data_IF_973220168973
#
_entry.id   IF_973220168973
#
_cell.length_a   1.000
_cell.length_b   1.000
_cell.length_c   1.000
_cell.angle_alpha   90.00
_cell.angle_beta   90.00
_cell.angle_gamma   90.00
#
_symmetry.space_group_name_H-M   'P 1'
#
loop_
_entity.id
_entity.type
_entity.pdbx_description
1 polymer ?
#
# COMPACT_ATOMS: atom_id res chain seq x y z
N UNK A 1 68.26 14.77 37.83
CA UNK A 1 66.57 13.95 37.90
C UNK A 1 65.86 14.35 37.05
N UNK A 2 65.87 13.61 36.41
CA UNK A 2 64.92 13.71 34.83
C UNK A 2 63.78 12.27 35.26
N UNK A 3 62.79 13.51 35.48
CA UNK A 3 61.53 12.53 35.51
C UNK A 3 61.10 12.91 34.02
N UNK A 4 60.94 11.39 33.08
CA UNK A 4 60.19 11.30 31.80
C UNK A 4 58.76 10.57 32.26
N UNK A 5 57.83 11.90 31.61
CA UNK A 5 56.46 11.85 31.75
C UNK A 5 56.00 10.85 30.73
N UNK A 6 55.70 9.78 30.85
CA UNK A 6 55.32 8.81 29.78
C UNK A 6 53.93 9.02 29.16
N UNK A 7 53.38 10.29 28.48
CA UNK A 7 52.36 10.67 27.88
C UNK A 7 51.56 9.33 27.14
N UNK A 8 50.71 8.41 27.94
CA UNK A 8 49.92 7.50 27.16
C UNK A 8 49.38 7.76 25.94
N UNK A 9 49.20 8.06 25.01
CA UNK A 9 48.42 8.21 23.59
C UNK A 9 47.25 6.99 24.37
N UNK A 10 46.13 7.53 24.57
CA UNK A 10 45.15 6.32 24.39
C UNK A 10 44.15 6.91 23.07
N UNK A 11 44.47 5.41 22.25
CA UNK A 11 43.42 5.58 21.19
C UNK A 11 42.22 6.06 21.35
N UNK A 12 41.34 6.95 21.37
CA UNK A 12 39.78 6.65 21.20
C UNK A 12 39.42 6.15 19.85
N UNK A 13 39.33 4.74 20.34
CA UNK A 13 38.31 4.07 19.46
C UNK A 13 36.81 4.63 19.29
N UNK A 14 36.32 5.42 18.12
CA UNK A 14 34.96 5.62 18.01
C UNK A 14 34.17 4.50 17.50
N UNK A 15 33.41 4.11 18.22
CA UNK A 15 32.73 2.86 18.19
C UNK A 15 31.48 3.79 17.75
N UNK A 16 31.74 3.88 16.07
CA UNK A 16 30.64 4.12 15.02
C UNK A 16 29.65 2.90 15.77
N UNK A 17 28.41 3.47 15.90
CA UNK A 17 27.27 2.72 16.37
C UNK A 17 26.45 3.09 14.87
N UNK A 18 26.64 1.98 14.38
CA UNK A 18 26.08 1.35 12.54
C UNK A 18 24.74 0.93 12.95
N UNK A 19 23.72 2.51 12.91
CA UNK A 19 22.49 2.11 13.50
C UNK A 19 22.02 1.54 11.50
N UNK A 20 21.70 0.19 11.98
CA UNK A 20 20.24 -0.60 11.26
C UNK A 20 19.85 0.57 9.86
N UNK A 21 20.08 0.66 8.84
CA UNK A 21 19.34 1.30 7.81
C UNK A 21 18.07 0.86 7.74
N UNK A 22 16.78 1.73 7.84
CA UNK A 22 15.08 1.43 8.21
C UNK A 22 15.02 0.58 6.86
N UNK A 23 14.19 -0.72 6.70
CA UNK A 23 14.40 -1.49 5.89
C UNK A 23 13.46 -0.36 4.16
N UNK A 24 14.16 -0.48 3.17
CA UNK A 24 13.58 0.84 2.06
C UNK A 24 12.00 0.75 2.26
N UNK A 25 11.60 2.05 1.63
CA UNK A 25 10.08 2.02 1.65
C UNK A 25 9.76 0.96 0.89
N UNK A 26 8.66 0.37 1.13
CA UNK A 26 7.71 -0.72 -0.25
C UNK A 26 7.65 0.38 -1.12
N UNK A 27 7.50 -0.10 -2.10
CA UNK A 27 7.20 0.73 -3.30
C UNK A 27 5.96 0.66 -3.84
N UNK A 28 4.81 1.37 -3.82
CA UNK A 28 3.37 0.88 -3.87
C UNK A 28 2.86 0.95 -5.37
N UNK A 29 2.04 -0.39 -5.45
CA UNK A 29 1.70 -0.66 -6.57
C UNK A 29 0.65 0.39 -7.41
N UNK A 30 0.86 0.77 -8.69
CA UNK A 30 0.19 1.73 -9.32
C UNK A 30 -0.94 0.88 -9.98
N UNK A 31 -1.65 0.83 -10.15
CA UNK A 31 -2.93 0.06 -11.20
C UNK A 31 -2.57 0.39 -12.94
N UNK A 32 -2.31 -0.52 -12.73
CA UNK A 32 -1.55 -0.32 -15.10
C UNK A 32 -3.17 -0.86 -15.50
N UNK A 33 -4.07 0.09 -16.21
CA UNK A 33 -4.80 -0.24 -16.64
C UNK A 33 -4.80 -0.64 -17.91
N UNK A 34 -3.74 -1.01 -18.58
CA UNK A 34 -3.23 -1.36 -20.01
C UNK A 34 -3.24 -2.84 -20.05
N UNK A 35 -2.80 -3.88 -18.57
CA UNK A 35 -3.13 -4.83 -18.10
C UNK A 35 -4.51 -5.57 -18.68
N UNK A 36 -4.16 -6.93 -18.87
CA UNK A 36 -5.64 -7.41 -18.86
C UNK A 36 -6.17 -7.68 -17.35
N UNK A 37 -7.73 -7.72 -17.11
CA UNK A 37 -8.15 -7.85 -15.95
C UNK A 37 -7.25 -9.09 -15.06
N UNK A 38 -7.09 -10.02 -15.89
CA UNK A 38 -6.32 -11.70 -15.03
C UNK A 38 -4.73 -11.05 -15.04
N UNK A 39 -4.29 -9.96 -15.52
CA UNK A 39 -2.67 -10.13 -15.08
C UNK A 39 -2.92 -8.90 -14.52
N UNK A 40 -3.86 -8.04 -13.76
CA UNK A 40 -3.50 -6.74 -12.87
C UNK A 40 -3.78 -7.57 -11.68
N UNK A 41 -4.93 -8.49 -11.86
CA UNK A 41 -5.24 -9.35 -10.56
C UNK A 41 -4.37 -10.22 -9.89
N UNK A 42 -3.59 -10.73 -11.03
CA UNK A 42 -2.18 -11.44 -10.66
C UNK A 42 -0.86 -10.65 -9.88
N UNK A 43 -0.96 -9.33 -10.64
CA UNK A 43 0.38 -8.22 -9.84
C UNK A 43 -0.39 -7.76 -8.36
N UNK A 44 -1.59 -7.66 -8.29
CA UNK A 44 -2.52 -7.20 -7.25
C UNK A 44 -1.85 -8.11 -5.92
N UNK A 45 -2.64 -9.47 -6.12
CA UNK A 45 -2.98 -10.65 -5.86
C UNK A 45 -1.17 -11.25 -5.11
N UNK A 46 0.32 -10.72 -6.10
CA UNK A 46 1.64 -11.03 -5.70
C UNK A 46 1.86 -10.31 -4.98
N UNK A 47 1.73 -9.52 -4.07
CA UNK A 47 2.28 -7.80 -3.61
C UNK A 47 2.44 -9.05 -1.75
N UNK A 48 3.74 -8.93 -1.56
CA UNK A 48 4.32 -9.39 -0.46
C UNK A 48 3.59 -8.31 0.32
N UNK A 49 2.87 -9.27 1.56
CA UNK A 49 2.04 -8.30 2.38
C UNK A 49 0.43 -8.11 2.44
N UNK A 50 0.30 -8.42 1.48
CA UNK A 50 -1.52 -8.38 0.99
C UNK A 50 -2.19 -9.63 2.01
N UNK A 51 -3.47 -9.32 2.66
CA UNK A 51 -3.92 -9.86 3.29
C UNK A 51 -5.43 -9.36 2.95
N UNK A 52 -6.38 -10.60 3.22
CA UNK A 52 -7.89 -10.68 2.54
C UNK A 52 -8.37 -10.55 3.93
N UNK A 53 -9.38 -9.43 3.82
CA UNK A 53 -9.74 -8.55 4.74
C UNK A 53 -11.00 -10.02 4.76
N UNK A 54 -12.17 -9.76 5.83
CA UNK A 54 -13.61 -10.98 5.59
C UNK A 54 -14.80 -10.75 5.01
N UNK A 55 -15.02 -11.21 4.10
CA UNK A 55 -15.94 -10.75 3.38
C UNK A 55 -17.54 -11.37 3.60
N UNK A 56 -18.00 -10.47 3.85
CA UNK A 56 -19.40 -10.91 4.32
C UNK A 56 -20.37 -11.61 3.13
N UNK A 57 -21.27 -12.36 3.91
CA UNK A 57 -22.05 -13.30 2.72
C UNK A 57 -22.98 -12.25 1.70
N UNK A 58 -22.35 -12.74 0.47
CA UNK A 58 -23.42 -12.55 -0.55
C UNK A 58 -22.17 -11.19 -1.12
N UNK A 59 -21.67 -10.28 -0.51
CA UNK A 59 -20.80 -8.98 -1.00
C UNK A 59 -20.06 -9.94 -2.21
N UNK A 60 -20.35 -8.86 -3.59
CA UNK A 60 -19.48 -9.35 -4.16
C UNK A 60 -18.32 -8.38 -4.82
N UNK A 61 -17.97 -8.10 -3.51
CA UNK A 61 -15.99 -7.89 -3.50
C UNK A 61 -15.51 -8.45 -2.69
N UNK A 62 -14.40 -8.51 -3.07
CA UNK A 62 -12.95 -8.84 -2.09
C UNK A 62 -12.39 -7.93 -1.60
N UNK A 63 -12.13 -7.66 -0.76
CA UNK A 63 -11.42 -6.44 0.24
C UNK A 63 -10.07 -7.13 0.68
N UNK A 64 -9.12 -6.44 0.07
CA UNK A 64 -7.25 -6.92 0.72
C UNK A 64 -6.66 -5.69 1.49
N UNK A 65 -6.32 -5.66 2.39
CA UNK A 65 -5.02 -4.73 2.87
C UNK A 65 -3.99 -4.93 2.97
N UNK A 66 -3.19 -4.21 3.00
CA UNK A 66 -1.69 -4.26 3.12
C UNK A 66 -1.34 -4.05 4.71
N UNK A 67 -0.14 -4.99 4.63
CA UNK A 67 0.82 -5.14 5.96
C UNK A 67 1.02 -3.39 6.47
N UNK A 68 0.66 -3.14 7.59
CA UNK A 68 0.99 -1.77 8.12
C UNK A 68 -0.06 -0.30 7.19
N UNK A 69 -0.99 -0.94 6.97
CA UNK A 69 -2.09 0.00 6.31
C UNK A 69 -2.17 0.77 5.59
N UNK A 70 -2.92 2.00 5.57
CA UNK A 70 -2.71 2.78 3.66
C UNK A 70 -2.76 2.86 3.03
N UNK A 71 -2.92 1.34 2.37
CA UNK A 71 -3.19 0.71 1.30
C UNK A 71 -4.88 -0.24 1.24
N UNK A 72 -5.38 -0.60 0.61
CA UNK A 72 -6.30 -1.58 0.14
C UNK A 72 -7.31 -1.79 -1.30
N UNK A 73 -7.10 -2.73 -1.35
CA UNK A 73 -7.26 -3.42 -3.01
C UNK A 73 -8.42 -3.97 -3.06
N UNK A 74 -9.54 -3.76 -3.72
CA UNK A 74 -10.85 -4.54 -4.07
C UNK A 74 -10.94 -5.09 -5.69
N UNK A 75 -11.25 -6.31 -5.07
CA UNK A 75 -11.56 -6.79 -6.72
C UNK A 75 -12.91 -7.32 -7.35
N UNK A 76 -13.48 -7.23 -8.03
CA UNK A 76 -15.24 -7.31 -7.78
C UNK A 76 -15.40 -8.95 -8.21
N UNK A 77 -16.28 -9.35 -8.23
CA UNK A 77 -16.61 -10.42 -8.28
C UNK A 77 -18.19 -10.60 -9.19
N UNK A 78 -18.59 -11.86 -9.93
CA UNK A 78 -19.75 -11.43 -10.29
C UNK A 78 -21.20 -11.11 -9.60
N UNK A 79 -21.69 -10.33 -10.64
CA UNK A 79 -22.55 -9.67 -9.67
C UNK A 79 -22.16 -8.41 -9.36
N UNK A 80 -21.28 -7.86 -8.99
CA UNK A 80 -20.82 -6.72 -8.99
C UNK A 80 -21.42 -5.64 -9.91
N UNK A 81 -21.80 -4.64 -9.62
CA UNK A 81 -21.76 -3.44 -10.76
C UNK A 81 -20.55 -3.39 -11.56
N UNK A 82 -20.78 -2.95 -13.07
CA UNK A 82 -19.30 -2.90 -13.89
C UNK A 82 -17.97 -4.10 -13.62
N UNK A 83 -18.84 -5.31 -13.20
CA UNK A 83 -17.49 -6.30 -12.63
C UNK A 83 -17.31 -6.55 -14.33
N UNK A 84 -15.79 -6.64 -14.73
CA UNK A 84 -14.73 -6.95 -14.04
C UNK A 84 -14.33 -5.89 -13.61
N UNK A 85 -13.55 -5.57 -12.31
CA UNK A 85 -13.08 -4.39 -12.01
C UNK A 85 -12.19 -4.05 -10.67
N UNK A 86 -11.11 -3.50 -10.69
CA UNK A 86 -9.95 -3.12 -9.94
C UNK A 86 -10.23 -1.67 -9.24
N UNK A 87 -10.02 -1.96 -8.08
CA UNK A 87 -9.65 -0.87 -7.53
C UNK A 87 -8.77 -0.57 -6.25
N UNK A 88 -7.98 0.70 -6.06
CA UNK A 88 -7.25 0.78 -5.15
C UNK A 88 -7.43 1.96 -4.62
N UNK A 89 -7.51 1.87 -2.61
CA UNK A 89 -7.65 2.87 -2.35
C UNK A 89 -6.13 2.91 -1.56
N UNK A 90 -5.62 4.44 -1.17
CA UNK A 90 -4.67 4.65 -0.55
C UNK A 90 -4.72 5.82 0.27
N UNK A 91 -4.22 5.78 1.31
CA UNK A 91 -3.93 6.88 1.94
C UNK A 91 -2.41 8.05 1.58
N UNK A 92 -3.12 9.27 1.42
CA UNK A 92 -1.93 9.64 1.08
C UNK A 92 -2.07 11.57 1.40
N UNK A 93 -1.10 12.54 1.77
CA UNK A 93 -0.86 13.37 2.59
C UNK A 93 -1.10 14.87 1.21
N UNK A 94 -2.23 15.69 2.12
CA UNK A 94 -2.27 16.58 1.24
C UNK A 94 -2.63 18.02 1.98
N UNK A 95 -2.19 18.50 1.42
CA UNK A 95 -2.18 20.00 2.44
C UNK A 95 -2.20 20.03 4.39
N UNK A 96 -1.19 18.89 4.13
CA UNK A 96 -1.23 18.53 5.74
C UNK A 96 -1.99 17.47 6.48
N UNK A 97 -3.06 16.79 5.64
CA UNK A 97 -3.61 16.46 5.73
C UNK A 97 -4.13 15.05 5.53
N UNK A 98 -4.38 13.64 6.03
CA UNK A 98 -4.82 12.64 5.54
C UNK A 98 -5.85 12.04 5.03
N UNK A 99 -5.82 12.02 3.49
CA UNK A 99 -6.82 11.71 2.86
C UNK A 99 -6.91 10.22 2.06
N UNK A 100 -7.79 9.67 2.05
CA UNK A 100 -8.29 8.31 1.12
C UNK A 100 -8.26 8.76 -0.34
N UNK A 101 -7.66 8.08 -1.09
CA UNK A 101 -7.10 8.53 -2.62
C UNK A 101 -8.02 6.94 -3.01
N UNK A 102 -9.25 6.98 -4.10
CA UNK A 102 -9.98 6.28 -4.48
C UNK A 102 -8.74 6.31 -6.17
N UNK A 103 -8.72 4.93 -7.09
CA UNK A 103 -8.58 4.58 -8.10
C UNK A 103 -8.94 3.58 -8.94
N UNK A 104 -9.21 3.00 -10.27
CA UNK A 104 -9.63 1.96 -10.75
C UNK A 104 -9.34 2.10 -11.99
N UNK A 105 -9.74 0.12 -12.47
CA UNK A 105 -9.51 0.11 -13.80
C UNK A 105 -10.69 -0.61 -14.03
N UNK A 106 -11.17 0.29 -14.99
CA UNK A 106 -12.79 -0.40 -15.21
C UNK A 106 -12.17 -1.43 -16.60
N UNK A 107 -13.15 -2.97 -16.61
CA UNK A 107 -13.04 -4.18 -17.41
C UNK A 107 -14.25 -4.15 -18.11
N UNK A 108 -15.13 -3.87 -17.36
CA UNK A 108 -17.00 -3.78 -17.35
C UNK A 108 -17.29 -2.46 -17.99
N UNK A 109 -18.60 -3.03 -17.70
CA UNK A 109 -19.67 -1.89 -17.79
C UNK A 109 -18.85 -0.17 -16.44
N UNK A 110 -19.14 0.58 -17.64
CA UNK A 110 -18.60 2.35 -17.19
C UNK A 110 -19.93 2.64 -16.08
N UNK A 111 -20.84 2.66 -16.34
CA UNK A 111 -21.75 3.09 -15.30
C UNK A 111 -21.08 2.12 -13.76
N UNK A 112 -21.62 0.71 -14.08
CA UNK A 112 -21.98 0.02 -13.11
C UNK A 112 -19.85 0.36 -12.40
N UNK A 113 -19.35 0.61 -13.43
CA UNK A 113 -17.48 1.18 -12.63
C UNK A 113 -17.79 2.36 -11.11
N UNK A 114 -18.30 3.44 -12.10
CA UNK A 114 -18.72 4.86 -11.63
C UNK A 114 -19.32 4.58 -10.17
N UNK A 115 -20.57 3.42 -10.42
CA UNK A 115 -20.83 3.40 -9.55
C UNK A 115 -20.64 2.59 -8.04
N UNK A 116 -19.65 1.64 -8.24
CA UNK A 116 -18.38 1.22 -7.17
C UNK A 116 -17.81 2.16 -6.73
N UNK A 117 -16.77 2.94 -7.63
CA UNK A 117 -16.21 4.06 -6.96
C UNK A 117 -16.75 5.23 -6.16
N UNK A 118 -18.22 5.52 -6.39
CA UNK A 118 -19.49 6.42 -5.93
C UNK A 118 -19.00 5.76 -4.33
N UNK A 119 -19.20 4.67 -3.93
CA UNK A 119 -19.64 3.94 -3.06
C UNK A 119 -18.22 3.52 -2.35
N UNK A 120 -17.42 4.03 -2.72
CA UNK A 120 -15.85 3.59 -1.99
C UNK A 120 -15.59 4.84 -1.32
N UNK A 121 -15.70 5.86 -2.41
CA UNK A 121 -15.55 6.98 -1.96
C UNK A 121 -16.16 7.29 -0.51
N UNK A 122 -17.16 7.36 -0.64
CA UNK A 122 -18.67 7.57 0.88
C UNK A 122 -17.77 6.78 1.64
N UNK A 123 -17.20 5.88 1.52
CA UNK A 123 -16.36 4.67 2.86
C UNK A 123 -15.94 5.68 3.34
N UNK A 124 -14.51 6.38 2.62
CA UNK A 124 -13.89 7.23 2.68
C UNK A 124 -13.92 8.72 3.07
N UNK A 125 -14.99 8.88 3.43
CA UNK A 125 -15.76 10.19 3.78
C UNK A 125 -16.14 9.78 5.75
N UNK A 126 -16.05 9.09 5.85
CA UNK A 126 -16.23 9.01 7.37
C UNK A 126 -15.07 8.59 8.39
#
# INVERSE_FOLDING_TARGET
>A
MRGSALLALIPLIALGACAPEPPPARQRLVLDCSLSYEALVAKVLAQPGLKPAPQERGEPYRFYNMDGGGEAFVLTERGAPGHPAVFKQEAVQENGAKVMKNTGCAYGDKAGFDQVMAYLQSLSAR
#
